data_IF_802183735110
#
_entry.id   IF_802183735110
#
_cell.length_a   1.000
_cell.length_b   1.000
_cell.length_c   1.000
_cell.angle_alpha   90.00
_cell.angle_beta   90.00
_cell.angle_gamma   90.00
#
_symmetry.space_group_name_H-M   'P 1'
#
loop_
_entity.id
_entity.type
_entity.pdbx_description
1 polymer ?
#
# COMPACT_ATOMS: atom_id res chain seq x y z
N UNK A 1 35.17 13.94 -81.78
CA UNK A 1 36.37 14.42 -80.47
C UNK A 1 35.85 15.37 -79.22
N UNK A 2 36.27 14.27 -77.86
CA UNK A 2 35.59 14.83 -76.72
C UNK A 2 36.08 15.81 -75.98
N UNK A 3 34.79 16.76 -75.82
CA UNK A 3 34.95 17.68 -74.22
C UNK A 3 35.31 17.40 -73.35
N UNK A 4 36.23 18.33 -72.61
CA UNK A 4 36.16 18.41 -71.23
C UNK A 4 35.27 18.73 -70.38
N UNK A 5 35.56 17.90 -69.24
CA UNK A 5 34.71 17.20 -67.99
C UNK A 5 35.47 17.66 -66.71
N UNK A 6 34.92 19.21 -66.21
CA UNK A 6 34.89 19.70 -64.78
C UNK A 6 34.88 18.77 -63.88
N UNK A 7 35.87 18.43 -62.69
CA UNK A 7 35.33 17.46 -61.71
C UNK A 7 35.58 18.55 -60.31
N UNK A 8 34.24 18.72 -59.62
CA UNK A 8 34.20 19.73 -58.39
C UNK A 8 34.79 18.83 -57.12
N UNK A 9 35.59 19.46 -56.85
CA UNK A 9 36.65 19.14 -55.54
C UNK A 9 35.61 19.11 -54.28
N UNK A 10 35.22 17.28 -53.57
CA UNK A 10 34.73 17.51 -52.55
C UNK A 10 35.14 18.05 -51.18
N UNK A 11 34.75 19.54 -50.47
CA UNK A 11 34.77 19.87 -49.17
C UNK A 11 35.03 18.63 -48.36
N UNK A 12 35.92 18.14 -47.77
CA UNK A 12 35.54 17.53 -46.50
C UNK A 12 35.14 18.36 -45.30
N UNK A 13 34.00 18.25 -44.95
CA UNK A 13 33.31 18.57 -43.92
C UNK A 13 33.66 17.91 -42.54
N UNK A 14 34.96 18.26 -41.61
CA UNK A 14 34.80 17.89 -40.44
C UNK A 14 34.20 18.15 -39.93
N UNK A 15 32.98 17.01 -39.17
CA UNK A 15 32.32 16.91 -38.00
C UNK A 15 33.21 17.12 -36.93
N UNK A 16 33.09 18.40 -36.54
CA UNK A 16 33.39 18.65 -34.98
C UNK A 16 32.46 18.41 -33.91
N UNK A 17 32.46 16.65 -33.38
CA UNK A 17 31.78 16.36 -32.42
C UNK A 17 32.10 16.88 -31.27
N UNK A 18 31.31 17.65 -30.72
CA UNK A 18 30.97 18.99 -29.32
C UNK A 18 31.05 17.62 -28.05
N UNK A 19 31.86 17.01 -27.21
CA UNK A 19 31.83 16.20 -26.15
C UNK A 19 30.70 16.55 -25.62
N UNK A 20 29.46 16.06 -25.85
CA UNK A 20 28.61 16.05 -24.91
C UNK A 20 28.60 16.05 -23.44
N UNK A 21 28.57 16.73 -22.37
CA UNK A 21 28.56 16.25 -20.94
C UNK A 21 27.80 15.15 -20.73
N UNK A 22 28.44 14.23 -20.07
CA UNK A 22 27.76 13.03 -19.72
C UNK A 22 26.50 13.29 -18.47
N UNK A 23 25.45 13.21 -19.12
CA UNK A 23 23.76 13.74 -18.33
C UNK A 23 24.01 12.60 -16.73
N UNK A 24 24.96 12.92 -16.06
CA UNK A 24 24.28 12.30 -14.64
C UNK A 24 23.13 11.91 -14.56
N UNK A 25 22.87 10.54 -15.05
CA UNK A 25 21.86 10.20 -14.18
C UNK A 25 21.17 10.00 -12.78
N UNK A 26 20.26 10.82 -12.24
CA UNK A 26 20.24 10.87 -11.23
C UNK A 26 20.10 9.54 -10.31
N UNK A 27 20.17 8.61 -9.02
CA UNK A 27 19.99 7.54 -8.99
C UNK A 27 18.70 7.17 -8.56
N UNK A 28 18.05 6.33 -8.50
CA UNK A 28 16.36 5.89 -8.74
C UNK A 28 16.03 6.01 -7.09
N UNK A 29 15.29 6.99 -6.83
CA UNK A 29 14.99 6.98 -5.74
C UNK A 29 14.17 5.86 -5.20
N UNK A 30 14.73 5.54 -4.11
CA UNK A 30 14.12 4.06 -3.37
C UNK A 30 13.36 4.64 -2.31
N UNK A 31 12.23 4.35 -2.48
CA UNK A 31 11.11 4.46 -1.11
C UNK A 31 10.90 3.45 -0.27
N UNK A 32 11.17 3.89 1.01
CA UNK A 32 11.00 2.75 2.11
C UNK A 32 9.61 2.59 2.48
N UNK A 33 9.21 1.37 2.82
CA UNK A 33 7.67 0.78 3.37
C UNK A 33 7.91 0.88 4.78
N UNK A 34 6.87 0.68 5.04
CA UNK A 34 6.49 0.63 6.58
C UNK A 34 5.36 -0.03 6.66
N UNK A 35 4.77 -1.17 7.62
CA UNK A 35 3.93 -1.95 7.86
C UNK A 35 3.36 -2.25 9.34
N UNK A 36 2.23 -2.07 9.35
CA UNK A 36 1.65 -1.77 11.18
C UNK A 36 0.72 -3.24 11.31
N UNK A 37 0.84 -4.02 12.38
CA UNK A 37 0.06 -4.84 12.86
C UNK A 37 -1.81 -4.26 12.13
N UNK A 38 -2.34 -5.23 11.67
CA UNK A 38 -3.42 -4.36 11.30
C UNK A 38 -4.64 -4.54 11.61
N UNK A 39 -4.86 -4.97 13.31
CA UNK A 39 -5.82 -4.87 14.27
C UNK A 39 -5.38 -3.76 15.49
N UNK A 40 -3.94 -2.86 15.00
CA UNK A 40 -3.65 -2.34 15.73
C UNK A 40 -4.66 -0.84 16.53
N UNK A 41 -5.70 -0.19 15.62
CA UNK A 41 -6.59 0.68 15.91
C UNK A 41 -7.99 -0.19 17.16
N UNK A 42 -7.99 -1.43 17.63
CA UNK A 42 -8.64 -2.00 18.33
C UNK A 42 -8.02 -2.25 19.40
N UNK A 43 -6.83 -2.84 19.49
CA UNK A 43 -5.71 -1.93 20.69
C UNK A 43 -5.86 -1.01 21.45
N UNK A 44 -5.68 0.01 20.73
CA UNK A 44 -5.71 1.61 21.22
C UNK A 44 -6.92 1.77 21.59
N UNK A 45 -8.32 0.89 21.19
CA UNK A 45 -9.67 1.15 21.89
C UNK A 45 -9.41 0.09 23.11
N UNK A 46 -8.80 -0.89 23.08
CA UNK A 46 -9.20 -1.51 23.85
C UNK A 46 -8.32 -0.81 25.50
N UNK A 47 -7.56 -1.09 25.39
CA UNK A 47 -6.75 -0.06 25.98
C UNK A 47 -7.02 1.93 26.37
N UNK A 48 -7.99 2.35 25.79
CA UNK A 48 -8.51 3.43 25.85
C UNK A 48 -10.22 3.25 26.64
N UNK A 49 -10.35 2.30 26.53
CA UNK A 49 -11.91 1.71 27.10
C UNK A 49 -11.41 1.26 28.76
N UNK A 50 -10.04 0.67 29.00
CA UNK A 50 -9.62 0.03 29.96
C UNK A 50 -10.03 -1.36 30.40
N UNK A 51 -10.26 -1.46 29.19
CA UNK A 51 -10.74 -3.45 29.32
C UNK A 51 -8.77 -4.21 29.32
N UNK A 52 -8.17 -3.41 29.16
CA UNK A 52 -6.85 -4.20 29.36
C UNK A 52 -5.67 -2.40 29.97
N UNK A 53 -4.72 -2.82 30.60
CA UNK A 53 -3.65 -1.63 31.15
C UNK A 53 -3.27 -0.88 30.34
N UNK A 54 -2.72 -2.25 29.43
CA UNK A 54 -1.49 -1.70 28.15
C UNK A 54 -1.41 -3.05 27.11
N UNK A 55 -1.30 -2.74 26.18
CA UNK A 55 -1.29 -3.58 25.21
C UNK A 55 0.44 -3.13 24.22
N UNK A 56 0.52 -3.87 23.10
CA UNK A 56 1.85 -3.90 22.31
C UNK A 56 1.30 -4.36 21.23
N UNK A 57 1.56 -3.84 20.11
CA UNK A 57 1.59 -3.57 18.53
C UNK A 57 3.08 -4.21 17.78
N UNK A 58 2.87 -4.47 16.40
CA UNK A 58 4.56 -5.07 16.01
C UNK A 58 4.55 -3.58 14.93
N UNK A 59 5.34 -2.85 14.60
CA UNK A 59 5.35 -2.20 13.20
C UNK A 59 7.00 -2.62 12.92
N UNK A 60 6.44 -3.01 11.25
CA UNK A 60 8.29 -3.21 10.35
C UNK A 60 8.27 -2.09 9.48
N UNK A 61 10.10 -1.95 9.50
CA UNK A 61 9.93 -0.97 8.45
C UNK A 61 11.76 -1.27 7.18
N UNK A 62 11.22 -1.08 6.09
CA UNK A 62 11.97 -1.71 4.80
C UNK A 62 12.38 -0.81 3.62
N UNK A 63 13.81 -1.16 3.65
CA UNK A 63 13.89 -0.27 2.40
C UNK A 63 15.26 -1.29 1.60
N UNK A 64 15.00 -1.09 0.33
CA UNK A 64 16.03 -1.49 -0.42
C UNK A 64 17.61 -1.67 -0.64
N UNK A 65 17.92 -2.56 0.04
CA UNK A 65 19.36 -2.45 -0.01
C UNK A 65 19.80 -1.93 1.68
N UNK A 66 18.58 -2.08 2.56
CA UNK A 66 19.32 -1.98 3.99
C UNK A 66 18.73 -2.70 4.89
N UNK A 67 19.03 -3.12 6.08
CA UNK A 67 18.80 -3.74 7.03
C UNK A 67 17.41 -3.84 7.61
N UNK A 68 16.41 -4.89 7.37
CA UNK A 68 15.29 -4.49 8.05
C UNK A 68 15.04 -4.08 9.58
N UNK A 69 14.19 -3.48 9.93
CA UNK A 69 14.11 -2.64 11.72
C UNK A 69 12.62 -3.09 11.71
N UNK A 70 12.36 -3.78 13.41
CA UNK A 70 11.57 -4.75 13.69
C UNK A 70 11.07 -4.24 14.85
N UNK A 71 10.59 -3.03 15.29
CA UNK A 71 9.69 -2.84 16.18
C UNK A 71 8.60 -2.94 16.84
N UNK A 72 8.11 -2.77 18.35
CA UNK A 72 7.20 -2.95 19.20
C UNK A 72 6.65 -1.19 19.60
N UNK A 73 5.04 -1.14 19.76
CA UNK A 73 4.57 0.09 20.00
C UNK A 73 3.79 -0.52 21.23
N UNK A 74 4.22 0.45 22.68
CA UNK A 74 3.59 0.02 23.60
C UNK A 74 2.50 0.64 23.74
N UNK A 75 1.30 0.56 23.90
CA UNK A 75 -0.45 1.55 24.31
C UNK A 75 -0.27 1.57 25.93
N UNK A 76 -0.13 2.81 26.44
CA UNK A 76 -0.76 2.92 27.62
C UNK A 76 -1.61 4.17 28.41
N UNK A 77 -2.62 4.08 28.87
CA UNK A 77 -3.03 5.24 29.06
C UNK A 77 -2.25 6.40 29.94
N UNK A 78 -2.30 7.52 29.65
CA UNK A 78 -1.57 8.18 30.33
C UNK A 78 -1.77 9.02 31.68
N UNK A 79 -0.80 9.17 32.90
CA UNK A 79 -1.41 9.24 34.19
C UNK A 79 -2.15 10.74 34.30
N UNK A 80 -1.47 11.34 33.45
CA UNK A 80 -2.10 12.56 33.84
C UNK A 80 -3.27 13.26 32.76
N UNK A 81 -3.54 12.46 31.62
CA UNK A 81 -4.58 12.47 31.29
C UNK A 81 -5.28 11.01 30.73
N UNK A 82 -6.18 10.20 31.77
CA UNK A 82 -6.76 9.29 31.47
C UNK A 82 -7.84 9.03 30.04
N UNK A 83 -7.94 10.12 29.40
CA UNK A 83 -8.80 9.73 28.09
C UNK A 83 -7.95 9.88 26.76
N UNK A 84 -6.58 10.04 27.15
CA UNK A 84 -5.06 10.31 26.36
C UNK A 84 -3.99 8.43 26.22
N UNK A 85 -4.26 8.19 25.14
CA UNK A 85 -3.63 6.60 24.97
C UNK A 85 -1.93 7.19 24.77
N UNK A 86 -0.79 6.87 25.79
CA UNK A 86 0.48 6.77 24.70
C UNK A 86 1.08 5.97 24.01
N UNK A 87 2.22 6.39 23.62
CA UNK A 87 2.64 5.72 22.50
C UNK A 87 4.22 5.32 22.75
N UNK A 88 4.53 4.33 23.37
CA UNK A 88 6.06 3.88 23.34
C UNK A 88 6.77 3.31 21.90
N UNK A 89 7.32 3.52 21.08
CA UNK A 89 8.09 3.13 20.12
C UNK A 89 9.63 2.30 20.82
N UNK A 90 9.72 0.54 20.50
CA UNK A 90 10.75 0.36 20.90
C UNK A 90 11.23 -0.19 19.45
N UNK A 91 12.89 -0.78 19.66
CA UNK A 91 13.11 -1.24 18.47
C UNK A 91 13.20 -0.18 17.41
N UNK A 92 13.98 1.05 17.03
CA UNK A 92 14.04 1.89 16.24
C UNK A 92 12.77 2.51 15.55
N UNK A 93 12.06 2.03 16.03
CA UNK A 93 10.16 2.50 15.44
C UNK A 93 9.81 3.46 16.48
N UNK A 94 8.96 4.28 15.86
CA UNK A 94 8.40 5.66 17.00
C UNK A 94 6.97 5.63 15.95
N UNK A 95 5.57 5.89 16.82
CA UNK A 95 4.31 5.81 16.51
C UNK A 95 4.06 6.59 17.34
N UNK A 96 3.22 7.95 16.24
CA UNK A 96 2.16 8.91 17.52
C UNK A 96 1.14 9.00 16.46
N UNK A 97 -0.15 9.22 17.25
CA UNK A 97 -1.77 8.65 17.12
C UNK A 97 -2.42 9.99 17.52
N UNK A 98 -3.05 10.44 16.86
CA UNK A 98 -4.37 11.02 17.14
C UNK A 98 -5.67 10.33 16.87
N UNK A 99 -6.16 9.36 17.97
CA UNK A 99 -7.09 8.34 18.16
C UNK A 99 -8.69 9.11 17.73
N UNK A 100 -9.08 10.51 17.79
CA UNK A 100 -10.16 11.09 17.53
C UNK A 100 -10.13 11.49 16.28
N UNK A 101 -9.17 11.49 15.35
CA UNK A 101 -9.49 11.43 14.08
C UNK A 101 -8.32 10.68 13.50
N UNK A 102 -8.37 9.08 14.12
CA UNK A 102 -8.15 7.98 13.23
C UNK A 102 -6.82 8.45 12.12
N UNK A 103 -6.27 9.54 12.62
CA UNK A 103 -4.60 9.94 12.10
C UNK A 103 -3.42 9.31 12.80
N UNK A 104 -2.68 8.43 11.90
CA UNK A 104 -1.37 7.82 12.47
C UNK A 104 -0.19 7.95 11.80
N UNK A 105 0.89 8.51 12.24
CA UNK A 105 2.31 8.66 12.00
C UNK A 105 3.09 7.63 12.49
N UNK A 106 3.66 7.03 11.33
CA UNK A 106 5.35 5.85 11.77
C UNK A 106 6.44 6.43 11.27
N UNK A 107 7.72 6.72 12.45
CA UNK A 107 9.04 6.75 11.76
C UNK A 107 10.03 5.95 12.33
N UNK A 108 10.68 5.69 10.79
CA UNK A 108 12.09 4.84 11.60
C UNK A 108 13.50 5.50 10.94
N UNK A 109 13.94 6.39 11.77
CA UNK A 109 15.24 7.04 11.31
C UNK A 109 16.35 6.57 10.81
N UNK A 110 16.51 5.04 10.75
CA UNK A 110 17.50 4.28 10.31
C UNK A 110 17.63 4.42 8.80
N UNK A 111 16.12 4.06 8.61
CA UNK A 111 16.21 3.62 6.92
C UNK A 111 15.57 5.39 6.43
N UNK A 112 15.59 6.57 6.86
CA UNK A 112 15.11 7.91 6.39
C UNK A 112 13.62 7.46 6.55
N UNK A 113 13.06 6.89 7.43
CA UNK A 113 11.31 7.38 7.36
C UNK A 113 11.01 8.52 8.17
N UNK A 114 10.58 9.61 7.66
CA UNK A 114 10.66 10.99 8.50
C UNK A 114 9.35 10.53 9.44
N UNK A 115 9.36 11.49 10.50
CA UNK A 115 7.74 11.44 11.63
C UNK A 115 6.86 11.85 10.92
N UNK A 116 6.78 12.46 9.49
CA UNK A 116 5.41 12.94 8.82
C UNK A 116 4.81 11.73 7.98
N UNK A 117 5.54 10.53 7.94
CA UNK A 117 5.05 9.64 7.38
C UNK A 117 3.46 8.75 8.06
N UNK A 118 2.84 9.32 7.06
CA UNK A 118 1.29 9.02 7.87
C UNK A 118 1.21 7.40 7.28
N UNK A 119 0.59 6.50 8.85
CA UNK A 119 0.24 5.03 8.44
C UNK A 119 -1.44 5.10 7.59
N UNK A 120 -1.66 4.28 6.56
CA UNK A 120 -2.62 3.70 6.11
C UNK A 120 -3.85 3.35 7.19
N UNK A 121 -4.86 3.54 7.37
CA UNK A 121 -6.01 2.97 7.96
C UNK A 121 -6.94 2.48 6.88
N UNK A 122 -7.76 1.39 6.80
CA UNK A 122 -8.84 1.40 6.32
C UNK A 122 -10.04 2.07 6.85
N UNK A 123 -10.68 2.98 5.98
CA UNK A 123 -11.69 3.93 6.30
C UNK A 123 -12.90 3.09 5.98
N UNK A 124 -12.89 1.96 5.61
CA UNK A 124 -13.86 0.97 5.51
C UNK A 124 -13.50 -0.69 5.83
N UNK A 125 -13.98 -1.55 6.06
CA UNK A 125 -13.74 -2.91 6.23
C UNK A 125 -15.21 -3.86 5.69
N UNK A 126 -15.08 -4.61 5.12
CA UNK A 126 -16.28 -5.45 4.08
C UNK A 126 -16.14 -6.94 4.70
N UNK A 127 -16.96 -7.42 5.61
CA UNK A 127 -16.84 -9.15 5.54
C UNK A 127 -16.83 -9.80 4.34
N UNK A 128 -16.49 -10.82 4.10
CA UNK A 128 -16.66 -11.48 3.07
C UNK A 128 -18.01 -12.40 3.56
N UNK A 129 -19.13 -11.47 2.02
CA UNK A 129 -20.23 -12.16 2.01
C UNK A 129 -20.95 -13.07 2.07
N UNK A 130 -19.81 -14.50 1.61
CA UNK A 130 -20.10 -15.57 2.01
C UNK A 130 -20.32 -16.18 3.08
N UNK A 131 -21.56 -17.27 3.07
CA UNK A 131 -20.98 -18.04 4.30
C UNK A 131 -20.18 -18.97 4.13
N UNK A 132 -19.06 -18.96 5.49
CA UNK A 132 -18.30 -19.90 6.06
C UNK A 132 -18.78 -21.34 5.82
N UNK A 133 -19.94 -21.42 5.75
CA UNK A 133 -20.86 -22.34 5.98
C UNK A 133 -20.28 -23.48 5.49
N UNK A 134 -19.74 -23.47 3.84
CA UNK A 134 -19.25 -25.17 3.74
C UNK A 134 -17.13 -24.93 4.17
N UNK A 135 -17.23 -25.05 5.49
CA UNK A 135 -15.96 -25.45 6.05
C UNK A 135 -15.14 -26.26 5.27
N UNK A 136 -14.08 -25.68 5.00
CA UNK A 136 -13.02 -26.24 4.47
C UNK A 136 -13.21 -25.53 2.68
N UNK A 137 -13.83 -24.30 2.17
CA UNK A 137 -13.12 -23.90 0.57
C UNK A 137 -12.91 -22.24 1.09
N UNK A 138 -11.88 -22.36 1.34
CA UNK A 138 -11.16 -21.04 1.45
C UNK A 138 -11.17 -20.56 0.11
N UNK A 139 -11.47 -19.47 -0.51
CA UNK A 139 -11.72 -19.19 -2.08
C UNK A 139 -10.95 -17.54 -1.95
N UNK A 140 -9.68 -17.59 -2.97
CA UNK A 140 -8.61 -16.64 -2.83
C UNK A 140 -9.35 -15.11 -3.93
N UNK A 141 -9.71 -14.13 -3.37
CA UNK A 141 -9.95 -13.17 -4.51
C UNK A 141 -8.97 -13.00 -5.08
N UNK A 142 -9.23 -12.89 -6.58
CA UNK A 142 -8.24 -12.93 -7.61
C UNK A 142 -8.51 -11.62 -8.57
N UNK A 143 -9.67 -10.69 -8.25
CA UNK A 143 -10.07 -9.59 -8.77
C UNK A 143 -10.94 -8.80 -7.71
N UNK A 144 -10.89 -7.54 -8.14
CA UNK A 144 -11.83 -6.74 -7.16
C UNK A 144 -11.83 -5.14 -7.67
N UNK A 145 -12.81 -4.76 -7.66
CA UNK A 145 -13.27 -3.28 -8.59
C UNK A 145 -14.15 -2.63 -7.70
N UNK A 146 -13.96 -1.05 -7.98
CA UNK A 146 -15.33 -0.23 -7.15
C UNK A 146 -16.10 0.05 -8.18
N UNK A 147 -17.57 0.47 -8.15
CA UNK A 147 -17.95 1.17 -8.59
C UNK A 147 -17.63 2.57 -8.88
N UNK A 148 -17.67 3.55 -9.85
CA UNK A 148 -17.34 4.93 -10.14
C UNK A 148 -18.46 5.75 -9.03
N UNK A 149 -19.11 5.57 -8.80
CA UNK A 149 -19.99 5.59 -7.95
C UNK A 149 -19.74 5.68 -6.48
N UNK A 150 -19.33 4.72 -5.83
CA UNK A 150 -18.71 4.24 -4.87
C UNK A 150 -20.20 3.46 -3.93
N UNK A 151 -20.73 3.18 -5.08
CA UNK A 151 -22.43 2.53 -4.41
C UNK A 151 -22.20 1.13 -4.12
N UNK A 152 -21.53 0.43 -5.33
CA UNK A 152 -20.98 -0.85 -4.73
C UNK A 152 -19.55 -1.46 -5.32
N UNK A 153 -18.95 -2.54 -5.20
CA UNK A 153 -17.76 -3.37 -5.55
C UNK A 153 -18.16 -4.49 -5.94
N UNK A 154 -17.10 -5.36 -6.80
CA UNK A 154 -17.10 -6.32 -7.42
C UNK A 154 -15.85 -7.52 -6.48
N UNK A 155 -16.13 -8.94 -5.88
CA UNK A 155 -14.89 -9.45 -6.03
C UNK A 155 -15.11 -10.27 -7.16
N UNK A 156 -14.29 -10.95 -7.59
CA UNK A 156 -14.05 -12.29 -8.24
C UNK A 156 -12.87 -13.34 -7.40
N UNK A 157 -13.33 -14.40 -7.91
CA UNK A 157 -12.55 -15.82 -6.81
C UNK A 157 -12.46 -16.40 -8.15
N UNK A 158 -11.12 -16.97 -7.46
CA UNK A 158 -10.11 -18.12 -8.28
C UNK A 158 -11.01 -19.34 -8.77
N UNK A 159 -12.45 -20.00 -8.35
CA UNK A 159 -13.83 -20.44 -8.97
C UNK A 159 -14.15 -20.21 -10.09
N UNK A 160 -13.67 -19.02 -10.24
CA UNK A 160 -14.78 -18.19 -11.52
C UNK A 160 -15.59 -17.28 -11.16
N UNK A 161 -16.32 -17.44 -9.92
CA UNK A 161 -16.96 -16.68 -9.49
C UNK A 161 -17.32 -15.35 -9.05
N UNK A 162 -18.11 -14.20 -9.74
CA UNK A 162 -18.01 -12.73 -9.43
C UNK A 162 -19.35 -12.74 -8.44
N UNK A 163 -19.18 -11.65 -7.06
CA UNK A 163 -20.19 -11.05 -6.43
C UNK A 163 -20.22 -9.63 -6.52
N UNK A 164 -21.28 -9.04 -6.72
CA UNK A 164 -21.28 -7.53 -6.67
C UNK A 164 -22.18 -7.23 -5.20
N UNK A 165 -21.40 -5.81 -4.51
CA UNK A 165 -21.37 -5.98 -2.98
C UNK A 165 -22.14 -4.78 -2.63
N UNK A 166 -23.47 -4.19 -2.32
CA UNK A 166 -23.35 -3.40 -1.73
C UNK A 166 -22.58 -2.72 -0.61
N UNK A 167 -21.62 -1.22 -1.80
CA UNK A 167 -20.90 -0.54 -0.63
C UNK A 167 -22.00 0.12 0.57
N UNK A 168 -22.83 0.52 0.14
CA UNK A 168 -23.79 1.46 1.37
C UNK A 168 -25.32 0.70 2.05
N UNK A 169 -25.11 -0.57 1.86
CA UNK A 169 -25.26 -2.09 2.40
C UNK A 169 -25.19 -3.35 2.50
N UNK A 170 -23.83 -3.35 3.43
CA UNK A 170 -22.96 -4.46 3.47
C UNK A 170 -23.34 -5.67 4.16
N UNK A 171 -24.26 -5.55 4.60
CA UNK A 171 -25.36 -6.64 5.40
C UNK A 171 -26.60 -7.19 3.98
N UNK A 172 -26.72 -6.41 3.02
CA UNK A 172 -27.38 -6.80 2.21
C UNK A 172 -26.26 -8.19 1.76
N UNK A 173 -28.01 -9.42 1.39
CA UNK A 173 -26.79 -10.44 0.72
C UNK A 173 -26.13 -9.83 -0.93
N UNK A 174 -25.16 -10.66 -0.92
CA UNK A 174 -24.57 -10.51 -2.22
C UNK A 174 -24.89 -10.85 -3.40
N UNK A 175 -24.91 -10.32 -4.62
CA UNK A 175 -25.70 -10.71 -6.15
C UNK A 175 -24.66 -11.03 -6.38
N UNK A 176 -25.05 -12.69 -6.51
CA UNK A 176 -24.16 -13.64 -7.16
C UNK A 176 -24.18 -12.65 -9.00
N UNK A 177 -22.72 -12.28 -9.74
CA UNK A 177 -23.45 -12.03 -11.19
C UNK A 177 -22.98 -13.00 -12.06
N UNK A 178 -22.32 -14.33 -12.25
CA UNK A 178 -22.30 -15.08 -12.37
C UNK A 178 -21.19 -16.10 -12.61
N UNK A 179 -21.17 -17.44 -12.83
CA UNK A 179 -19.86 -18.42 -13.10
C UNK A 179 -19.76 -18.07 -15.12
N UNK A 180 -18.48 -17.40 -14.80
CA UNK A 180 -17.98 -17.03 -16.50
C UNK A 180 -18.34 -18.58 -16.84
N UNK A 181 -18.55 -18.54 -18.68
CA UNK A 181 -18.54 -19.43 -19.52
C UNK A 181 -17.20 -20.04 -19.65
N UNK A 182 -16.52 -21.38 -19.73
CA UNK A 182 -15.42 -21.44 -19.78
C UNK A 182 -14.98 -21.18 -21.11
N UNK A 183 -15.43 -21.02 -22.26
CA UNK A 183 -15.15 -20.45 -23.75
C UNK A 183 -14.61 -19.17 -23.65
N UNK A 184 -14.45 -18.33 -23.22
CA UNK A 184 -13.59 -17.14 -23.65
C UNK A 184 -12.51 -16.78 -22.83
N UNK A 185 -11.02 -17.20 -23.32
CA UNK A 185 -10.12 -16.97 -23.70
C UNK A 185 -9.13 -17.58 -24.39
N UNK A 186 -9.15 -17.38 -25.46
CA UNK A 186 -8.56 -17.51 -26.51
C UNK A 186 -8.66 -16.75 -28.02
N UNK A 187 -8.09 -15.21 -27.87
CA UNK A 187 -7.85 -14.61 -29.00
C UNK A 187 -6.24 -13.95 -29.18
#
# INVERSE_FOLDING_TARGET
MLTSGVYPRYRSLRCLITRTRPLMSQPPITLPISTVQHDFESLITDVKDGIVPEETFWVSCYKTGEESVHGKVRLALSEQDRNHVEYEGKGGVHFWGDDTKHEYTVACPSLGIPSSTKAAVPAKTYADPLPQVQQDVYRKISAFDIAPDGSQFATGYDDGSVYIISATSPTAPPKLARKSHLSTVNS
#
